data_IF_764701466721
#
_entry.id   IF_764701466721
#
_cell.length_a   1.000
_cell.length_b   1.000
_cell.length_c   1.000
_cell.angle_alpha   90.00
_cell.angle_beta   90.00
_cell.angle_gamma   90.00
#
_symmetry.space_group_name_H-M   'P 1'
#
loop_
_entity.id
_entity.type
_entity.pdbx_description
1 polymer ?
#
# COMPACT_ATOMS: atom_id res chain seq x y z
N UNK A 1 59.31 40.61 -23.33
CA UNK A 1 59.05 41.27 -22.52
C UNK A 1 57.42 40.78 -22.87
N UNK A 2 57.28 40.86 -24.10
CA UNK A 2 55.71 40.99 -24.68
C UNK A 2 55.34 39.44 -25.05
N UNK A 3 56.18 38.76 -25.34
CA UNK A 3 55.66 37.16 -25.92
C UNK A 3 55.15 36.41 -24.48
N UNK A 4 55.71 36.57 -23.50
CA UNK A 4 55.89 35.72 -22.04
C UNK A 4 54.17 36.56 -21.17
N UNK A 5 53.87 37.49 -21.46
CA UNK A 5 52.46 38.46 -21.18
C UNK A 5 51.56 37.98 -22.12
N UNK A 6 51.85 37.10 -23.02
CA UNK A 6 50.67 37.08 -24.14
C UNK A 6 50.07 35.72 -24.04
N UNK A 7 51.66 35.00 -23.68
CA UNK A 7 51.04 33.57 -23.38
C UNK A 7 50.41 33.06 -21.80
N UNK A 8 51.01 33.92 -20.83
CA UNK A 8 50.65 33.71 -19.70
C UNK A 8 48.59 34.65 -20.11
N UNK A 9 48.49 35.50 -20.26
CA UNK A 9 47.29 35.62 -20.37
C UNK A 9 46.08 34.14 -20.77
N UNK A 10 47.43 33.67 -22.31
CA UNK A 10 46.02 32.76 -22.70
C UNK A 10 46.00 31.64 -22.06
N UNK A 11 46.71 31.44 -21.08
CA UNK A 11 46.91 30.33 -19.93
C UNK A 11 45.99 30.51 -18.75
N UNK A 12 45.76 32.08 -18.30
CA UNK A 12 44.59 32.35 -17.61
C UNK A 12 43.38 32.47 -18.06
N UNK A 13 43.23 32.84 -19.35
CA UNK A 13 41.63 32.74 -20.08
C UNK A 13 41.12 30.79 -20.16
N UNK A 14 42.26 29.82 -20.92
CA UNK A 14 41.98 28.37 -20.72
C UNK A 14 41.42 28.04 -18.76
N UNK A 15 42.20 28.31 -18.40
CA UNK A 15 42.29 28.12 -16.82
C UNK A 15 40.39 28.55 -16.18
N UNK A 16 40.43 29.59 -16.72
CA UNK A 16 39.10 30.26 -16.04
C UNK A 16 38.30 29.57 -17.02
N UNK A 17 38.22 29.63 -18.39
CA UNK A 17 37.07 28.39 -19.12
C UNK A 17 37.26 27.23 -18.72
N UNK A 18 38.08 26.43 -18.04
CA UNK A 18 37.99 25.00 -17.32
C UNK A 18 37.48 24.90 -16.20
N UNK A 19 37.50 25.89 -15.64
CA UNK A 19 36.91 26.70 -14.32
C UNK A 19 35.50 26.64 -14.03
N UNK A 20 34.94 27.21 -15.33
CA UNK A 20 33.61 27.88 -15.73
C UNK A 20 33.36 26.02 -16.22
N UNK A 21 33.74 25.58 -17.28
CA UNK A 21 32.83 24.30 -17.46
C UNK A 21 32.57 23.32 -16.39
N UNK A 22 33.66 22.93 -15.66
CA UNK A 22 33.81 21.96 -14.23
C UNK A 22 32.46 22.67 -13.59
N UNK A 23 32.48 24.18 -13.18
CA UNK A 23 31.35 24.57 -12.53
C UNK A 23 29.45 24.48 -13.39
N UNK A 24 29.78 24.41 -14.74
CA UNK A 24 28.45 24.23 -15.45
C UNK A 24 28.17 22.89 -15.53
N UNK A 25 29.09 21.86 -15.34
CA UNK A 25 28.98 20.65 -15.47
C UNK A 25 28.56 20.35 -13.95
N UNK A 26 28.96 20.66 -12.99
CA UNK A 26 28.95 19.93 -11.74
C UNK A 26 27.20 21.18 -11.17
N UNK A 27 26.85 22.51 -12.02
CA UNK A 27 25.19 22.99 -11.38
C UNK A 27 24.51 22.05 -12.45
N UNK A 28 24.94 21.53 -13.65
CA UNK A 28 24.16 20.67 -14.93
C UNK A 28 23.33 19.41 -13.86
N UNK A 29 24.62 18.73 -13.49
CA UNK A 29 24.57 17.55 -12.00
C UNK A 29 24.00 17.50 -11.37
N UNK A 30 23.98 18.84 -10.77
CA UNK A 30 23.33 19.09 -9.42
C UNK A 30 21.64 19.76 -10.08
N UNK A 31 21.53 20.12 -10.95
CA UNK A 31 20.02 20.26 -11.51
C UNK A 31 19.21 19.23 -12.11
N UNK A 32 20.34 18.37 -12.57
CA UNK A 32 19.80 16.77 -13.02
C UNK A 32 19.23 15.87 -11.31
N UNK A 33 19.66 16.18 -10.50
CA UNK A 33 19.86 15.80 -9.43
C UNK A 33 18.62 16.07 -8.39
N UNK A 34 17.98 17.08 -8.98
CA UNK A 34 16.95 17.43 -8.65
C UNK A 34 15.72 17.13 -9.89
N UNK A 35 15.65 15.80 -10.27
CA UNK A 35 14.95 15.18 -11.03
C UNK A 35 13.85 15.04 -9.79
N UNK A 36 12.91 14.88 -10.07
CA UNK A 36 11.48 15.11 -8.74
C UNK A 36 11.60 13.36 -9.37
N UNK A 37 11.67 12.37 -8.00
CA UNK A 37 11.57 11.12 -8.18
C UNK A 37 9.93 10.92 -8.60
N UNK A 38 9.74 9.54 -9.56
CA UNK A 38 8.23 9.83 -10.31
C UNK A 38 7.58 9.31 -9.10
N UNK A 39 6.63 9.79 -9.12
CA UNK A 39 5.41 9.42 -7.81
C UNK A 39 5.03 7.97 -7.66
N UNK A 40 4.49 7.41 -6.79
CA UNK A 40 4.64 6.11 -7.01
C UNK A 40 2.80 5.54 -7.38
N UNK A 41 2.63 4.66 -7.94
CA UNK A 41 0.99 4.49 -7.94
C UNK A 41 1.21 2.88 -7.92
N UNK A 42 0.26 2.61 -6.98
CA UNK A 42 -0.32 1.17 -6.47
C UNK A 42 -1.49 0.93 -7.36
N UNK A 43 -1.49 -0.48 -8.59
CA UNK A 43 -2.80 -0.74 -8.66
C UNK A 43 -2.66 -2.00 -8.36
N UNK A 44 -4.09 -2.27 -8.01
CA UNK A 44 -4.51 -3.44 -7.84
C UNK A 44 -5.90 -4.54 -8.15
N UNK A 45 -5.32 -5.26 -8.84
CA UNK A 45 -6.26 -6.05 -9.79
C UNK A 45 -6.60 -7.54 -8.81
N UNK A 46 -8.08 -7.11 -8.81
CA UNK A 46 -8.95 -8.44 -8.02
C UNK A 46 -9.02 -9.81 -8.64
N UNK A 47 -8.83 -11.01 -8.44
CA UNK A 47 -9.56 -12.22 -8.94
C UNK A 47 -10.87 -11.94 -10.34
N UNK A 48 -11.41 -11.50 -9.91
CA UNK A 48 -13.12 -11.21 -10.62
C UNK A 48 -12.60 -10.68 -12.03
N UNK A 49 -11.82 -9.37 -11.42
CA UNK A 49 -11.22 -8.26 -12.96
C UNK A 49 -10.23 -8.96 -13.76
N UNK A 50 -9.38 -10.04 -13.70
CA UNK A 50 -8.30 -10.76 -14.28
C UNK A 50 -8.77 -12.12 -14.62
N UNK A 51 -9.76 -12.58 -14.33
CA UNK A 51 -10.01 -14.04 -14.58
C UNK A 51 -11.22 -13.99 -15.53
N UNK A 52 -11.77 -15.03 -16.08
CA UNK A 52 -13.19 -15.77 -16.72
C UNK A 52 -13.84 -16.43 -15.55
N UNK A 53 -14.96 -16.26 -15.68
CA UNK A 53 -16.06 -16.77 -14.53
C UNK A 53 -15.44 -18.34 -14.36
N UNK A 54 -14.63 -18.92 -15.03
CA UNK A 54 -14.98 -20.54 -14.77
C UNK A 54 -12.83 -20.55 -14.11
N UNK A 55 -12.63 -18.92 -13.97
CA UNK A 55 -11.18 -18.89 -13.32
C UNK A 55 -10.47 -19.56 -14.27
N UNK A 56 -9.73 -19.44 -15.54
CA UNK A 56 -8.84 -19.20 -15.86
C UNK A 56 -8.50 -17.63 -16.40
N UNK A 57 -7.59 -17.17 -16.36
CA UNK A 57 -7.32 -15.98 -16.53
C UNK A 57 -7.11 -15.42 -18.32
N UNK A 58 -7.64 -14.18 -17.89
CA UNK A 58 -8.74 -13.43 -19.27
C UNK A 58 -7.25 -12.70 -19.94
N UNK A 59 -6.38 -13.27 -20.67
CA UNK A 59 -5.59 -13.08 -21.32
C UNK A 59 -5.61 -11.65 -22.22
N UNK A 60 -6.84 -11.16 -22.82
CA UNK A 60 -6.88 -9.84 -23.43
C UNK A 60 -6.92 -8.55 -22.10
N UNK A 61 -7.49 -9.14 -20.98
CA UNK A 61 -7.37 -8.43 -19.96
C UNK A 61 -5.94 -8.03 -19.57
N UNK A 62 -5.27 -9.35 -19.32
CA UNK A 62 -3.42 -9.23 -18.83
C UNK A 62 -2.69 -8.43 -20.21
N UNK A 63 -3.40 -8.49 -21.54
CA UNK A 63 -2.86 -7.55 -22.06
C UNK A 63 -2.68 -6.18 -22.04
N UNK A 64 -4.17 -6.05 -21.78
CA UNK A 64 -4.64 -4.22 -22.44
C UNK A 64 -4.30 -3.68 -20.59
N UNK A 65 -3.74 -4.65 -19.41
CA UNK A 65 -3.32 -3.93 -18.24
C UNK A 65 -1.94 -3.81 -18.76
N UNK A 66 -0.94 -4.79 -19.49
CA UNK A 66 0.42 -4.28 -19.61
C UNK A 66 0.41 -3.07 -20.71
N UNK A 67 -0.30 -3.13 -21.81
CA UNK A 67 -0.56 -1.63 -22.29
C UNK A 67 -0.55 -0.82 -21.72
N UNK A 68 -1.91 -0.65 -21.20
CA UNK A 68 -1.71 0.60 -20.39
C UNK A 68 -1.00 0.99 -18.97
N UNK A 69 -0.17 0.25 -18.42
CA UNK A 69 0.77 0.29 -17.24
C UNK A 69 2.07 0.84 -18.24
N UNK A 70 2.11 0.11 -19.20
CA UNK A 70 3.60 0.76 -19.86
C UNK A 70 3.41 2.47 -20.28
N UNK A 71 2.25 2.66 -20.51
CA UNK A 71 2.21 4.32 -20.80
C UNK A 71 2.49 4.87 -19.79
N UNK A 72 1.89 4.42 -18.49
CA UNK A 72 1.85 4.89 -17.81
C UNK A 72 3.11 4.86 -16.47
N UNK A 73 4.15 4.05 -17.03
CA UNK A 73 5.83 3.71 -16.36
C UNK A 73 6.16 4.98 -17.20
N UNK A 74 6.32 5.19 -17.52
CA UNK A 74 6.98 7.03 -18.25
C UNK A 74 7.09 7.44 -17.28
N UNK A 75 6.09 8.01 -16.20
CA UNK A 75 5.87 9.09 -15.43
C UNK A 75 5.57 8.37 -13.99
N UNK A 76 5.93 7.23 -13.59
CA UNK A 76 5.39 6.37 -12.44
C UNK A 76 6.24 5.70 -12.27
N UNK A 77 6.26 5.44 -10.91
CA UNK A 77 7.15 4.06 -10.41
C UNK A 77 5.72 2.78 -10.04
N UNK A 78 5.83 2.50 -10.44
CA UNK A 78 4.53 1.61 -10.66
C UNK A 78 4.57 0.23 -9.42
N UNK A 79 3.58 -0.38 -9.24
CA UNK A 79 3.76 -1.66 -8.23
C UNK A 79 2.39 -1.79 -8.57
N UNK A 80 1.99 -3.30 -9.42
CA UNK A 80 1.44 -4.31 -9.22
C UNK A 80 0.68 -5.03 -8.11
N UNK A 81 -0.28 -5.19 -7.60
CA UNK A 81 -0.74 -6.29 -6.77
C UNK A 81 -1.61 -7.16 -7.27
N UNK A 82 -1.65 -7.63 -8.12
CA UNK A 82 -2.54 -9.22 -8.37
C UNK A 82 -2.99 -10.37 -7.60
N UNK A 83 -3.87 -10.64 -7.96
CA UNK A 83 -4.74 -11.86 -7.42
C UNK A 83 -4.33 -12.58 -8.55
N UNK A 84 -5.03 -14.16 -8.52
CA UNK A 84 -5.79 -14.91 -9.88
C UNK A 84 -4.75 -15.86 -9.52
N UNK A 85 -3.84 -16.37 -8.71
CA UNK A 85 -2.67 -17.26 -8.78
C UNK A 85 -3.58 -18.66 -8.68
N UNK A 86 -4.35 -18.48 -7.32
CA UNK A 86 -5.23 -20.01 -6.76
C UNK A 86 -6.66 -20.00 -8.18
N UNK A 87 -6.67 -19.40 -9.11
CA UNK A 87 -7.51 -19.43 -9.73
C UNK A 87 -6.93 -19.97 -11.34
N UNK A 88 -6.19 -19.62 -11.45
CA UNK A 88 -4.45 -20.12 -12.64
C UNK A 88 -4.31 -21.52 -12.31
N UNK A 89 -3.50 -21.41 -11.03
CA UNK A 89 -3.46 -23.39 -10.63
C UNK A 89 -4.63 -24.44 -9.90
N UNK A 90 -5.87 -23.67 -9.64
CA UNK A 90 -6.71 -25.13 -9.72
C UNK A 90 -6.87 -26.17 -10.55
N UNK A 91 -7.15 -25.26 -11.91
CA UNK A 91 -7.06 -26.82 -12.79
C UNK A 91 -5.79 -28.01 -13.02
N UNK A 92 -5.06 -27.90 -12.16
CA UNK A 92 -4.03 -29.13 -11.99
C UNK A 92 -4.60 -29.56 -10.84
N UNK A 93 -5.00 -29.17 -9.49
CA UNK A 93 -5.50 -30.32 -8.92
C UNK A 93 -6.69 -30.76 -9.31
N UNK A 94 -6.65 -31.99 -8.68
CA UNK A 94 -7.89 -33.59 -9.08
C UNK A 94 -8.56 -33.42 -8.04
N UNK A 95 -9.88 -33.54 -8.78
CA UNK A 95 -10.99 -33.12 -7.68
C UNK A 95 -11.02 -32.02 -6.55
N UNK A 96 -10.46 -30.84 -7.19
CA UNK A 96 -10.38 -29.51 -6.38
C UNK A 96 -11.94 -29.25 -5.60
N UNK A 97 -11.72 -29.56 -4.36
CA UNK A 97 -12.58 -28.86 -3.38
C UNK A 97 -12.47 -27.58 -2.69
N UNK A 98 -11.63 -26.76 -2.73
CA UNK A 98 -11.03 -25.78 -2.19
C UNK A 98 -10.64 -25.43 -1.04
N UNK A 99 -10.02 -26.79 -0.32
CA UNK A 99 -9.53 -26.72 0.91
C UNK A 99 -8.42 -25.77 0.74
N UNK A 100 -7.96 -25.38 2.30
CA UNK A 100 -6.77 -24.90 2.31
C UNK A 100 -5.83 -25.44 1.73
N UNK A 101 -5.20 -26.39 2.00
CA UNK A 101 -4.08 -27.19 1.17
C UNK A 101 -4.31 -27.26 -0.29
N UNK A 102 -5.29 -27.15 -0.80
CA UNK A 102 -5.39 -27.63 -1.78
C UNK A 102 -5.60 -25.73 -2.79
N UNK A 103 -5.92 -25.01 -1.98
CA UNK A 103 -5.61 -23.30 -2.32
C UNK A 103 -4.08 -23.24 -2.12
N UNK A 104 -3.37 -23.43 -1.17
CA UNK A 104 -2.29 -23.33 -1.03
C UNK A 104 -1.55 -23.77 -2.55
N UNK A 105 -1.42 -25.12 -2.55
CA UNK A 105 -0.79 -26.01 -3.58
C UNK A 105 -1.59 -25.40 -5.00
N UNK A 106 -2.45 -24.63 -5.29
CA UNK A 106 -3.13 -24.07 -6.45
C UNK A 106 -2.13 -22.80 -6.70
N UNK A 107 -2.09 -21.71 -5.75
CA UNK A 107 -1.53 -20.82 -5.60
C UNK A 107 0.05 -20.85 -6.42
N UNK A 108 0.64 -22.42 -5.61
CA UNK A 108 1.78 -22.81 -5.64
C UNK A 108 2.05 -22.22 -7.00
N UNK A 109 1.27 -23.38 -7.81
CA UNK A 109 1.38 -23.53 -9.79
C UNK A 109 1.20 -21.97 -10.07
N UNK A 110 -0.54 -21.69 -9.68
CA UNK A 110 -0.62 -20.68 -10.21
C UNK A 110 0.38 -19.08 -10.42
N UNK A 111 0.95 -18.82 -9.20
CA UNK A 111 1.80 -17.77 -9.29
C UNK A 111 2.83 -18.11 -10.64
N UNK A 112 3.60 -19.01 -10.44
CA UNK A 112 4.80 -19.12 -11.67
C UNK A 112 3.80 -19.02 -13.03
N UNK A 113 2.50 -19.47 -13.89
CA UNK A 113 1.61 -19.40 -14.56
C UNK A 113 1.32 -17.61 -14.35
N UNK A 114 0.72 -17.49 -13.61
CA UNK A 114 0.50 -15.77 -13.79
C UNK A 114 1.69 -14.99 -14.00
N UNK A 115 2.54 -14.96 -13.20
CA UNK A 115 4.14 -13.99 -13.62
C UNK A 115 4.46 -14.61 -15.39
N UNK A 116 4.75 -15.60 -15.32
CA UNK A 116 4.97 -15.49 -17.12
C UNK A 116 3.81 -15.25 -18.47
N UNK A 117 2.30 -15.06 -17.75
CA UNK A 117 1.54 -14.42 -18.60
C UNK A 117 1.91 -12.99 -18.62
N UNK A 118 2.29 -12.43 -17.65
CA UNK A 118 2.36 -10.34 -17.39
C UNK A 118 3.77 -10.36 -17.92
N UNK A 119 4.77 -11.37 -17.58
CA UNK A 119 6.26 -11.41 -18.51
C UNK A 119 6.11 -11.10 -20.14
N UNK A 120 5.33 -12.08 -20.59
CA UNK A 120 4.79 -11.98 -22.23
C UNK A 120 4.45 -10.65 -22.55
N UNK A 121 3.83 -10.09 -21.79
CA UNK A 121 2.66 -9.02 -22.45
C UNK A 121 3.66 -8.14 -21.87
N UNK A 122 4.43 -7.75 -21.07
CA UNK A 122 4.94 -6.56 -20.55
C UNK A 122 6.20 -6.71 -21.63
N UNK A 123 7.21 -7.43 -22.13
CA UNK A 123 8.06 -7.71 -22.73
C UNK A 123 7.84 -7.10 -24.70
N UNK A 124 6.36 -6.67 -24.75
CA UNK A 124 6.40 -6.12 -26.11
C UNK A 124 6.33 -4.79 -25.50
N UNK A 125 6.64 -4.06 -24.21
CA UNK A 125 6.69 -2.66 -24.24
C UNK A 125 8.18 -2.91 -23.83
N UNK A 126 9.21 -3.84 -23.87
CA UNK A 126 10.97 -3.80 -23.22
C UNK A 126 10.68 -3.50 -21.38
N UNK A 127 9.39 -3.94 -21.45
CA UNK A 127 9.40 -3.61 -19.55
C UNK A 127 9.59 -5.01 -19.09
N UNK A 128 10.78 -4.76 -18.20
CA UNK A 128 11.13 -5.98 -17.05
C UNK A 128 9.92 -6.24 -16.24
N UNK A 129 9.60 -7.24 -15.36
CA UNK A 129 8.74 -7.50 -14.39
C UNK A 129 9.73 -8.35 -13.28
N UNK A 130 9.11 -7.93 -11.76
CA UNK A 130 9.83 -9.02 -10.63
C UNK A 130 8.51 -9.23 -9.75
N UNK A 131 8.27 -10.41 -9.50
CA UNK A 131 7.42 -11.08 -8.69
C UNK A 131 8.11 -10.88 -6.92
N UNK A 132 7.33 -10.07 -6.12
CA UNK A 132 7.28 -10.49 -4.63
C UNK A 132 5.98 -10.96 -4.28
N UNK A 133 6.37 -12.35 -3.25
CA UNK A 133 5.50 -12.54 -2.66
C UNK A 133 5.59 -11.46 -0.84
N UNK A 134 4.82 -11.31 -0.55
CA UNK A 134 4.39 -10.91 0.49
C UNK A 134 3.65 -11.71 1.64
N UNK A 135 4.19 -11.26 2.74
CA UNK A 135 3.46 -11.71 4.20
C UNK A 135 3.31 -10.44 4.81
N UNK A 136 1.81 -10.37 5.97
CA UNK A 136 1.87 -9.37 6.69
C UNK A 136 3.13 -9.21 7.90
N UNK A 137 4.10 -10.21 8.22
CA UNK A 137 5.04 -9.76 8.80
C UNK A 137 6.20 -9.14 8.40
N UNK A 138 6.29 -8.45 6.83
CA UNK A 138 6.92 -8.37 6.42
C UNK A 138 6.92 -6.54 6.51
N UNK A 139 5.45 -6.41 7.22
CA UNK A 139 5.18 -4.95 6.93
C UNK A 139 5.24 -4.42 8.73
N UNK A 140 4.79 -5.88 9.47
CA UNK A 140 5.40 -5.51 11.18
C UNK A 140 6.03 -5.45 11.22
N UNK A 141 7.84 -6.01 10.75
CA UNK A 141 8.90 -5.98 10.86
C UNK A 141 9.57 -5.01 10.14
N UNK A 142 10.27 -3.38 11.27
CA UNK A 142 10.70 -2.62 10.21
C UNK A 142 11.87 -2.77 9.40
N UNK A 143 12.93 -3.78 9.96
CA UNK A 143 14.16 -4.19 9.26
C UNK A 143 13.60 -4.65 7.76
N UNK A 144 12.61 -5.49 7.77
CA UNK A 144 11.80 -6.67 6.71
C UNK A 144 11.08 -5.18 6.05
N UNK A 145 10.58 -4.51 6.57
CA UNK A 145 9.82 -3.76 5.50
C UNK A 145 10.72 -2.83 4.64
N UNK A 146 11.93 -2.13 5.23
CA UNK A 146 12.99 -1.52 5.27
C UNK A 146 13.62 -1.79 4.05
N UNK A 147 13.68 -2.84 3.52
CA UNK A 147 15.02 -4.10 2.98
C UNK A 147 13.62 -4.35 2.02
N UNK A 148 12.28 -4.47 1.87
CA UNK A 148 11.61 -5.00 0.98
C UNK A 148 11.67 -2.89 0.26
N UNK A 149 11.20 -2.04 0.83
CA UNK A 149 11.18 -0.81 0.14
C UNK A 149 12.91 -0.64 -1.07
N UNK A 150 13.88 -0.52 0.08
CA UNK A 150 14.98 -0.64 -0.35
C UNK A 150 15.14 -1.49 -2.15
N UNK A 151 14.54 -3.04 -2.08
CA UNK A 151 14.20 -3.78 -3.16
C UNK A 151 14.03 -3.15 -4.11
N UNK A 152 12.43 -2.68 -4.03
CA UNK A 152 11.29 -1.79 -4.95
C UNK A 152 12.39 -0.86 -5.53
N UNK A 153 13.06 -0.24 -4.79
CA UNK A 153 13.69 1.28 -5.16
C UNK A 153 14.77 0.53 -6.16
N UNK A 154 15.34 -0.33 -5.95
CA UNK A 154 16.41 -0.81 -6.79
C UNK A 154 15.58 -1.57 -8.10
N UNK A 155 14.48 -2.32 -8.16
CA UNK A 155 14.05 -2.72 -9.31
C UNK A 155 13.68 -1.40 -9.67
N UNK A 156 12.67 0.03 -9.39
CA UNK A 156 12.25 1.00 -10.42
C UNK A 156 13.26 1.72 -10.56
N UNK A 157 15.02 1.56 -9.72
CA UNK A 157 15.90 2.30 -10.63
C UNK A 157 16.37 1.77 -12.13
N UNK A 158 16.15 0.23 -12.26
CA UNK A 158 16.51 -0.44 -13.16
C UNK A 158 15.61 -0.29 -13.99
N UNK A 159 14.03 0.54 -13.91
CA UNK A 159 13.37 0.28 -14.92
C UNK A 159 11.99 -1.05 -14.65
N UNK A 160 12.45 -1.34 -13.74
CA UNK A 160 11.39 -2.87 -13.44
C UNK A 160 10.09 -2.78 -12.57
N UNK A 161 8.82 -3.59 -13.68
CA UNK A 161 7.97 -3.30 -12.01
C UNK A 161 7.89 -4.25 -11.56
N UNK A 162 7.53 -4.16 -9.92
CA UNK A 162 7.44 -4.83 -9.31
C UNK A 162 5.98 -5.50 -9.25
N UNK A 163 5.45 -7.01 -9.19
CA UNK A 163 4.22 -7.65 -9.20
C UNK A 163 4.47 -8.44 -7.73
N UNK A 164 3.36 -7.52 -6.88
CA UNK A 164 2.83 -7.94 -5.37
C UNK A 164 2.10 -8.67 -5.42
N UNK A 165 2.07 -10.13 -4.69
CA UNK A 165 1.00 -10.89 -4.30
C UNK A 165 0.90 -11.67 -2.89
N UNK A 166 0.09 -11.93 -1.89
CA UNK A 166 0.29 -12.65 -0.64
C UNK A 166 1.34 -14.11 -0.96
N UNK A 167 2.19 -14.53 -0.55
CA UNK A 167 2.64 -15.82 -0.47
C UNK A 167 1.61 -16.73 0.21
N UNK A 168 0.78 -16.99 -0.73
CA UNK A 168 -0.32 -18.30 -0.24
C UNK A 168 0.03 -19.41 -0.01
N UNK A 169 1.53 -19.68 0.03
CA UNK A 169 1.89 -21.12 0.24
C UNK A 169 2.08 -21.35 1.90
N UNK A 170 2.73 -20.59 2.53
CA UNK A 170 3.43 -20.60 3.62
C UNK A 170 2.49 -19.28 4.57
N UNK A 171 1.36 -18.39 4.30
CA UNK A 171 0.69 -17.89 5.22
C UNK A 171 0.00 -18.84 6.22
N UNK A 172 0.26 -18.33 7.05
CA UNK A 172 -0.76 -19.07 8.37
C UNK A 172 -2.21 -18.25 8.42
N UNK A 173 -3.11 -19.08 8.75
CA UNK A 173 -4.44 -18.24 8.98
C UNK A 173 -4.43 -17.18 9.81
N UNK A 174 -3.93 -16.81 10.65
CA UNK A 174 -3.77 -15.64 11.79
C UNK A 174 -2.79 -14.44 11.01
N UNK A 175 -1.60 -14.46 10.54
CA UNK A 175 -0.62 -13.89 9.73
C UNK A 175 -1.07 -13.30 8.38
N UNK A 176 -1.99 -14.33 7.73
CA UNK A 176 -2.68 -13.85 6.45
C UNK A 176 -3.01 -12.62 6.30
N UNK A 177 -3.00 -11.89 5.06
CA UNK A 177 -4.14 -10.63 4.51
C UNK A 177 -5.31 -11.14 4.36
N UNK A 178 -6.48 -10.20 5.21
CA UNK A 178 -7.71 -10.42 4.96
C UNK A 178 -7.89 -10.69 2.84
N UNK A 179 -7.15 -9.76 2.24
CA UNK A 179 -7.27 -9.72 1.16
C UNK A 179 -5.82 -9.33 0.32
N UNK A 180 -5.70 -8.93 -1.26
CA UNK A 180 -4.93 -8.46 -1.89
C UNK A 180 -5.39 -6.38 -1.75
N UNK A 181 -6.60 -6.11 -1.11
CA UNK A 181 -6.66 -4.87 -1.08
C UNK A 181 -6.23 -4.23 0.40
N UNK A 182 -5.76 -5.00 1.44
CA UNK A 182 -5.24 -5.13 2.56
C UNK A 182 -3.43 -4.57 1.98
N UNK A 183 -3.24 -5.63 1.32
CA UNK A 183 -1.31 -6.07 0.53
C UNK A 183 -1.23 -4.49 -0.07
N UNK A 184 -2.24 -4.16 -0.95
CA UNK A 184 -1.80 -3.23 -1.79
C UNK A 184 -2.05 -1.60 -0.92
N UNK A 185 -2.76 -1.28 -0.10
CA UNK A 185 -3.00 -0.52 0.94
C UNK A 185 -1.71 -0.17 1.49
N UNK A 186 -1.30 -1.61 2.41
CA UNK A 186 0.32 -1.74 3.20
C UNK A 186 1.35 -0.56 2.25
N UNK A 187 1.41 -1.67 1.00
CA UNK A 187 2.04 -0.95 -0.26
C UNK A 187 2.38 0.12 -0.34
N UNK A 188 1.15 1.06 -0.71
CA UNK A 188 0.75 2.69 -0.48
C UNK A 188 1.15 3.33 0.21
N UNK A 189 0.93 2.91 1.54
CA UNK A 189 0.88 4.00 2.74
C UNK A 189 2.31 4.06 3.15
N UNK A 190 2.98 2.74 3.40
CA UNK A 190 4.29 2.48 3.52
C UNK A 190 5.18 3.10 2.68
N UNK A 191 4.99 3.09 1.52
CA UNK A 191 6.18 3.86 0.55
C UNK A 191 5.70 4.89 -0.13
N UNK A 192 5.03 5.29 0.50
CA UNK A 192 4.14 6.62 0.38
C UNK A 192 3.66 7.15 -1.20
N UNK A 193 2.94 6.46 -1.55
CA UNK A 193 2.32 6.16 -2.78
C UNK A 193 1.44 7.76 -3.33
N UNK A 194 1.34 8.16 -4.26
CA UNK A 194 0.63 9.27 -4.87
C UNK A 194 -0.60 8.74 -5.10
N UNK A 195 -1.34 7.66 -5.53
CA UNK A 195 -2.46 6.66 -5.49
C UNK A 195 -2.21 5.72 -5.32
N UNK A 196 -3.76 4.66 -4.78
CA UNK A 196 -3.63 3.66 -5.15
C UNK A 196 -5.37 3.23 -5.78
N UNK A 197 -4.96 2.77 -6.83
CA UNK A 197 -5.94 2.16 -7.62
C UNK A 197 -6.19 0.97 -7.12
N UNK A 198 -7.93 0.68 -6.84
CA UNK A 198 -8.19 -0.50 -6.44
C UNK A 198 -9.53 -0.68 -7.97
N UNK A 199 -8.55 -1.93 -8.57
CA UNK A 199 -9.98 -2.45 -9.44
C UNK A 199 -10.77 -3.44 -9.25
N UNK A 200 -12.22 -3.38 -9.58
CA UNK A 200 -13.23 -3.69 -9.29
C UNK A 200 -14.47 -4.41 -10.73
N UNK A 201 -15.08 -5.35 -10.65
CA UNK A 201 -16.33 -5.88 -11.36
C UNK A 201 -17.28 -5.03 -11.65
N UNK A 202 -17.48 -3.52 -10.57
CA UNK A 202 -18.33 -2.87 -10.34
C UNK A 202 -18.29 -1.74 -10.91
N UNK A 203 -17.32 -1.42 -10.87
CA UNK A 203 -16.42 -0.03 -11.67
C UNK A 203 -16.44 1.21 -10.71
N UNK A 204 -16.61 1.01 -9.44
CA UNK A 204 -16.85 1.93 -8.64
C UNK A 204 -17.73 1.51 -7.26
N UNK A 205 -17.96 2.83 -6.53
CA UNK A 205 -19.02 2.92 -5.47
C UNK A 205 -20.32 3.18 -5.90
N UNK A 206 -21.48 2.67 -5.53
CA UNK A 206 -22.69 2.56 -5.90
C UNK A 206 -23.61 3.77 -5.31
N UNK A 207 -23.97 4.54 -5.37
CA UNK A 207 -25.79 4.84 -4.39
C UNK A 207 -26.31 4.15 -4.60
N UNK A 208 -27.35 4.11 -3.63
CA UNK A 208 -29.08 3.84 -3.84
C UNK A 208 -29.88 3.67 -4.97
N UNK A 209 -29.22 4.37 -5.64
CA UNK A 209 -29.87 4.41 -7.37
C UNK A 209 -28.74 3.71 -7.83
N UNK A 210 -28.16 3.12 -7.34
CA UNK A 210 -27.01 1.56 -8.73
C UNK A 210 -26.03 2.89 -9.51
N UNK A 211 -26.09 4.16 -9.19
CA UNK A 211 -25.35 5.14 -9.84
C UNK A 211 -23.47 5.07 -9.08
N UNK A 212 -22.71 5.05 -10.06
CA UNK A 212 -21.41 5.10 -9.66
C UNK A 212 -21.31 6.76 -8.98
N UNK A 213 -20.74 6.64 -7.35
CA UNK A 213 -20.57 7.92 -6.93
C UNK A 213 -19.26 8.52 -7.38
N UNK A 214 -18.94 10.01 -8.20
CA UNK A 214 -18.09 10.44 -9.11
C UNK A 214 -16.55 10.86 -7.52
N UNK A 215 -17.10 10.71 -7.13
CA UNK A 215 -15.99 11.97 -5.66
C UNK A 215 -17.01 11.65 -4.68
N UNK A 216 -15.82 11.12 -3.47
CA UNK A 216 -16.01 11.24 -1.97
C UNK A 216 -14.66 12.01 -1.23
N UNK A 217 -15.20 12.85 -0.22
CA UNK A 217 -14.20 13.55 0.29
C UNK A 217 -13.98 13.06 1.44
N UNK A 218 -14.74 12.53 2.11
CA UNK A 218 -14.93 12.25 3.65
C UNK A 218 -15.68 10.53 3.23
N UNK A 219 -14.64 9.03 3.78
CA UNK A 219 -15.81 8.22 4.51
C UNK A 219 -16.48 8.26 5.90
N UNK A 220 -17.95 8.29 5.92
CA UNK A 220 -18.44 8.38 6.71
C UNK A 220 -19.76 7.54 6.87
N UNK A 221 -20.39 7.45 8.14
CA UNK A 221 -21.18 6.54 8.16
C UNK A 221 -22.66 6.84 6.67
N UNK A 222 -22.47 7.25 6.50
CA UNK A 222 -23.23 7.49 5.11
C UNK A 222 -22.72 6.72 3.54
N UNK A 223 -21.72 6.94 3.93
CA UNK A 223 -20.70 6.08 2.37
C UNK A 223 -20.98 4.67 3.03
N UNK A 224 -20.61 4.50 4.19
CA UNK A 224 -20.57 3.12 4.33
C UNK A 224 -21.61 2.60 4.50
N UNK A 225 -23.11 3.23 4.60
CA UNK A 225 -24.22 2.45 4.71
C UNK A 225 -24.62 2.32 2.99
N UNK A 226 -24.19 3.13 1.71
CA UNK A 226 -24.28 2.42 0.53
C UNK A 226 -24.03 0.95 0.54
N UNK A 227 -23.30 0.53 1.12
CA UNK A 227 -22.67 -0.92 1.01
C UNK A 227 -23.45 -1.38 1.61
N UNK A 228 -24.23 -2.90 0.99
CA UNK A 228 -25.29 -3.63 1.54
C UNK A 228 -24.35 -4.78 2.50
N UNK A 229 -24.75 -5.29 3.40
CA UNK A 229 -24.08 -6.04 4.62
C UNK A 229 -24.20 -7.68 3.99
N UNK A 230 -25.40 -7.77 3.59
CA UNK A 230 -26.17 -9.32 3.17
C UNK A 230 -25.55 -9.63 1.90
N UNK A 231 -25.15 -8.86 1.18
CA UNK A 231 -24.36 -9.73 -0.09
C UNK A 231 -22.96 -10.02 -0.56
N UNK A 232 -22.15 -9.94 0.68
CA UNK A 232 -20.75 -10.08 0.48
C UNK A 232 -20.34 -11.71 0.95
N UNK A 233 -21.29 -12.37 0.44
CA UNK A 233 -21.09 -13.30 1.18
C UNK A 233 -20.39 -15.19 -0.07
N UNK A 234 -19.66 -14.06 -1.25
CA UNK A 234 -19.51 -15.24 -2.25
C UNK A 234 -17.84 -14.51 -2.77
N UNK A 235 -17.28 -13.86 -1.43
CA UNK A 235 -15.78 -13.41 -1.77
C UNK A 235 -15.17 -12.64 -0.65
N UNK A 236 -14.09 -13.18 -0.10
CA UNK A 236 -13.49 -12.60 1.12
C UNK A 236 -12.68 -11.44 0.70
N UNK A 237 -13.42 -10.31 0.04
CA UNK A 237 -13.03 -9.38 -0.48
C UNK A 237 -14.04 -8.61 -1.12
N UNK A 238 -15.42 -8.26 -0.27
CA UNK A 238 -16.42 -7.10 -0.49
C UNK A 238 -15.74 -5.88 -0.44
N UNK A 239 -17.39 -4.94 -0.97
CA UNK A 239 -16.80 -3.75 -1.32
C UNK A 239 -16.52 -2.94 0.54
N UNK A 240 -17.07 -3.56 1.33
CA UNK A 240 -16.64 -3.27 3.00
C UNK A 240 -15.12 -3.25 3.18
N UNK A 241 -14.54 -4.39 2.32
CA UNK A 241 -13.58 -4.19 2.93
C UNK A 241 -12.32 -3.33 2.37
N UNK A 242 -12.78 -3.10 0.90
CA UNK A 242 -12.68 -2.07 0.05
C UNK A 242 -12.70 -0.78 0.76
N UNK A 243 -13.66 -0.60 1.31
CA UNK A 243 -13.84 0.95 1.95
C UNK A 243 -13.36 1.20 3.31
N UNK A 244 -12.68 -0.23 4.27
CA UNK A 244 -12.13 0.17 5.22
C UNK A 244 -10.73 0.50 4.99
N UNK A 245 -9.83 -0.31 4.10
CA UNK A 245 -8.56 -0.19 3.43
C UNK A 245 -8.55 1.20 2.77
N UNK A 246 -9.66 1.58 1.98
CA UNK A 246 -9.90 3.05 1.20
C UNK A 246 -9.45 4.43 2.76
N UNK A 247 -10.33 3.92 3.47
CA UNK A 247 -10.81 4.76 4.58
C UNK A 247 -9.60 5.02 5.25
N UNK A 248 -8.32 3.83 5.59
CA UNK A 248 -6.88 3.73 6.19
C UNK A 248 -6.16 4.27 5.16
N UNK A 249 -6.35 4.24 3.93
CA UNK A 249 -5.15 5.11 2.71
C UNK A 249 -5.76 6.42 2.60
N UNK A 250 -6.91 6.62 2.94
CA UNK A 250 -7.08 7.92 2.44
C UNK A 250 -6.57 9.15 3.48
N UNK A 251 -6.48 8.38 4.97
CA UNK A 251 -6.14 8.74 6.37
C UNK A 251 -4.43 9.16 6.18
N UNK A 252 -3.99 8.41 5.20
CA UNK A 252 -2.89 8.33 5.44
C UNK A 252 -2.10 9.61 4.16
N UNK A 253 -2.96 10.03 3.71
CA UNK A 253 -2.42 11.60 3.10
C UNK A 253 -2.72 10.26 1.45
N UNK A 254 -2.99 9.31 1.24
CA UNK A 254 -2.99 8.78 -0.21
C UNK A 254 -4.54 8.67 -0.82
N UNK A 255 -4.38 9.33 -2.12
CA UNK A 255 -5.54 9.20 -3.08
C UNK A 255 -5.56 7.81 -3.44
N UNK A 256 -7.40 7.61 -3.35
CA UNK A 256 -7.66 6.40 -3.83
C UNK A 256 -8.97 6.45 -4.88
N UNK A 257 -8.47 5.51 -5.93
CA UNK A 257 -9.70 5.25 -6.94
C UNK A 257 -10.11 4.07 -7.16
N UNK A 258 -11.09 3.83 -6.76
CA UNK A 258 -12.19 2.22 -7.10
C UNK A 258 -13.12 2.38 -8.77
N UNK A 259 -11.92 1.53 -9.70
CA UNK A 259 -12.41 1.64 -10.94
C UNK A 259 -12.97 0.03 -11.06
N UNK A 260 -13.65 0.20 -12.75
CA UNK A 260 -13.66 -1.00 -13.39
C UNK A 260 -12.45 -0.91 -14.30
N UNK A 261 -12.41 -2.31 -14.84
CA UNK A 261 -11.51 -2.20 -16.22
C UNK A 261 -12.81 -1.82 -17.54
N UNK A 262 -12.50 -0.59 -17.69
CA UNK A 262 -13.23 -0.13 -18.98
C UNK A 262 -12.33 -1.19 -20.30
N UNK A 263 -12.89 -1.27 -21.12
CA UNK A 263 -12.19 -2.02 -22.53
C UNK A 263 -11.45 -0.70 -23.34
N UNK A 264 -11.73 0.51 -22.99
CA UNK A 264 -11.06 1.80 -23.50
C UNK A 264 -10.26 2.41 -22.19
N UNK A 265 -9.09 2.26 -22.05
CA UNK A 265 -8.58 3.14 -21.41
C UNK A 265 -8.54 2.76 -19.67
N UNK A 266 -9.35 2.14 -19.27
CA UNK A 266 -9.75 2.44 -18.14
C UNK A 266 -8.69 2.50 -17.08
N UNK A 267 -7.74 2.00 -16.63
CA UNK A 267 -6.32 2.13 -15.86
C UNK A 267 -6.10 3.75 -15.78
N UNK A 268 -5.50 4.11 -17.27
CA UNK A 268 -5.28 5.38 -17.83
C UNK A 268 -6.54 6.61 -17.42
N UNK A 269 -7.65 6.09 -17.56
CA UNK A 269 -8.58 7.24 -17.01
C UNK A 269 -9.17 7.01 -15.82
N UNK A 270 -8.64 6.41 -15.17
CA UNK A 270 -9.03 6.04 -13.39
C UNK A 270 -7.28 7.28 -12.66
N UNK A 271 -6.82 7.14 -13.38
CA UNK A 271 -5.58 7.98 -12.75
C UNK A 271 -5.88 9.06 -13.39
N UNK A 272 -6.44 9.77 -14.40
CA UNK A 272 -6.94 10.92 -14.41
C UNK A 272 -8.31 10.99 -13.99
N UNK A 273 -8.52 10.15 -12.87
CA UNK A 273 -9.92 10.77 -12.47
C UNK A 273 -11.52 11.26 -13.35
N UNK A 274 -11.36 10.51 -14.42
CA UNK A 274 -12.59 10.47 -15.10
C UNK A 274 -13.60 9.42 -15.20
N UNK A 275 -12.94 8.32 -14.75
CA UNK A 275 -13.71 7.58 -14.11
C UNK A 275 -13.94 6.81 -12.96
N UNK A 276 -14.82 5.96 -12.28
CA UNK A 276 -14.66 5.01 -10.85
C UNK A 276 -15.35 6.23 -10.29
N UNK A 277 -14.95 5.75 -8.59
CA UNK A 277 -15.18 7.20 -7.54
C UNK A 277 -13.43 7.50 -7.03
N UNK A 278 -13.37 8.54 -6.57
CA UNK A 278 -12.34 8.70 -6.10
C UNK A 278 -12.47 9.42 -4.98
N UNK A 279 -11.63 9.02 -4.35
CA UNK A 279 -11.58 9.16 -2.88
C UNK A 279 -10.38 10.57 -2.27
N UNK A 280 -10.89 11.29 -1.73
CA UNK A 280 -10.04 12.99 -1.66
C UNK A 280 -8.62 12.29 -0.58
N UNK A 281 -7.41 12.28 -0.62
CA UNK A 281 -6.55 12.02 0.24
C UNK A 281 -6.90 13.26 1.49
N UNK A 282 -6.60 12.72 2.54
CA UNK A 282 -7.11 13.69 3.89
C UNK A 282 -5.59 14.39 4.75
N UNK A 283 -5.64 15.88 4.59
CA UNK A 283 -4.21 16.33 5.12
C UNK A 283 -3.88 15.98 6.40
N UNK A 284 -3.14 15.10 7.04
CA UNK A 284 -2.27 14.71 7.72
C UNK A 284 -0.92 14.75 7.57
N UNK A 285 -0.28 15.49 8.64
CA UNK A 285 1.04 15.78 8.90
C UNK A 285 1.29 14.78 9.80
N UNK A 286 1.18 13.29 9.46
CA UNK A 286 2.06 11.90 9.52
C UNK A 286 3.48 11.93 9.40
N UNK A 287 4.29 11.73 11.03
CA UNK A 287 5.49 11.11 10.54
C UNK A 287 5.93 9.74 9.78
N UNK A 288 6.89 9.94 9.17
CA UNK A 288 7.77 8.54 8.12
C UNK A 288 6.99 7.06 9.69
N UNK A 289 7.35 7.41 10.67
CA UNK A 289 7.33 6.69 12.10
C UNK A 289 5.66 5.97 11.93
N UNK A 290 4.65 7.36 11.83
CA UNK A 290 3.09 7.04 12.19
C UNK A 290 2.51 6.52 10.96
N UNK A 291 3.27 6.63 9.81
CA UNK A 291 2.84 6.26 8.46
C UNK A 291 2.99 4.98 8.17
N UNK A 292 4.69 4.46 8.92
CA UNK A 292 4.82 3.26 9.23
C UNK A 292 4.18 2.57 10.38
N UNK A 293 3.69 2.61 11.43
CA UNK A 293 2.89 2.02 12.24
C UNK A 293 1.49 1.68 11.79
N UNK A 294 0.98 2.82 10.94
CA UNK A 294 -0.54 2.49 10.21
C UNK A 294 -0.58 1.59 9.13
N UNK A 295 0.98 1.44 8.48
CA UNK A 295 1.09 0.60 7.34
C UNK A 295 1.42 -1.12 7.54
N UNK A 296 0.99 -1.61 8.83
CA UNK A 296 0.71 -2.54 8.93
C UNK A 296 1.50 -3.80 10.08
N UNK A 297 1.56 -3.22 10.96
CA UNK A 297 2.01 -3.98 12.56
C UNK A 297 0.73 -5.03 12.50
N UNK A 298 1.14 -6.18 12.70
CA UNK A 298 1.06 -7.33 13.29
C UNK A 298 -0.39 -6.42 14.37
N UNK A 299 -1.61 -6.52 14.56
CA UNK A 299 -2.31 -6.10 15.68
C UNK A 299 -1.98 -7.22 16.56
N UNK A 300 -1.16 -7.42 17.56
CA UNK A 300 -1.02 -8.47 18.67
C UNK A 300 -1.86 -8.39 19.46
N UNK A 301 -2.72 -7.64 19.74
CA UNK A 301 -3.67 -7.13 21.35
C UNK A 301 -4.43 -5.89 21.23
N UNK A 302 -5.13 -5.63 22.13
CA UNK A 302 -6.24 -4.63 22.17
C UNK A 302 -6.29 -4.22 24.09
N UNK A 303 -6.41 -2.70 23.61
CA UNK A 303 -6.58 -1.78 24.54
C UNK A 303 -7.83 -1.07 24.78
N UNK A 304 -8.95 -1.36 25.73
CA UNK A 304 -10.21 -0.01 26.23
C UNK A 304 -9.02 1.04 26.43
N UNK A 305 -9.66 2.24 26.26
CA UNK A 305 -9.53 3.07 27.04
C UNK A 305 -10.80 4.40 27.48
N UNK A 306 -10.43 5.29 28.54
CA UNK A 306 -11.56 6.09 28.95
C UNK A 306 -11.49 7.43 28.15
N UNK A 307 -12.79 7.94 28.35
CA UNK A 307 -12.96 9.26 27.01
C UNK A 307 -11.72 10.05 27.54
N UNK A 308 -11.32 10.01 28.96
CA UNK A 308 -10.23 11.26 28.99
C UNK A 308 -9.46 10.80 28.43
N UNK A 309 -8.70 9.46 27.83
CA UNK A 309 -7.53 9.28 27.55
C UNK A 309 -7.69 9.24 25.67
N UNK A 310 -8.97 9.45 25.47
CA UNK A 310 -9.48 9.29 23.90
C UNK A 310 -9.11 10.91 23.96
N UNK A 311 -9.65 11.91 24.43
CA UNK A 311 -9.27 13.47 24.67
C UNK A 311 -7.99 13.66 24.27
N UNK A 312 -6.88 13.04 25.42
CA UNK A 312 -5.70 13.03 25.65
C UNK A 312 -5.03 13.21 24.07
N UNK A 313 -5.78 11.75 23.53
CA UNK A 313 -4.64 11.24 22.51
C UNK A 313 -5.04 11.76 21.28
N UNK A 314 -6.62 12.59 20.90
CA UNK A 314 -6.75 13.80 20.35
C UNK A 314 -6.30 14.48 19.69
N UNK A 315 -5.39 15.15 21.32
CA UNK A 315 -4.64 16.07 21.32
C UNK A 315 -2.82 15.70 21.38
N UNK A 316 -2.72 14.93 20.77
CA UNK A 316 -1.50 14.10 20.33
C UNK A 316 -0.50 13.69 21.67
N UNK A 317 -1.11 13.31 22.84
CA UNK A 317 -0.32 13.04 24.04
C UNK A 317 -0.16 11.37 23.92
N UNK A 318 1.02 11.29 24.76
CA UNK A 318 1.23 9.87 25.34
C UNK A 318 0.08 8.93 25.87
N UNK A 319 -0.25 7.80 25.29
CA UNK A 319 -1.02 7.14 25.70
C UNK A 319 -0.76 6.45 27.30
N UNK A 320 -1.25 6.82 28.58
CA UNK A 320 -0.78 6.23 30.03
C UNK A 320 -1.72 5.19 30.62
N UNK A 321 -1.31 4.18 31.33
CA UNK A 321 -1.92 3.47 31.96
C UNK A 321 -3.45 4.20 33.00
N UNK A 322 -3.10 5.04 33.15
CA UNK A 322 -4.47 6.08 34.19
C UNK A 322 -5.87 5.53 33.23
N UNK A 323 -5.39 6.19 31.82
CA UNK A 323 -6.42 6.24 30.51
C UNK A 323 -7.09 4.68 30.68
N UNK A 324 -6.50 3.52 31.04
CA UNK A 324 -6.86 1.95 30.29
C UNK A 324 -7.75 1.85 30.95
N UNK A 325 -8.43 0.79 30.37
CA UNK A 325 -9.55 -0.29 31.35
C UNK A 325 -9.70 -1.52 31.09
N UNK A 326 -9.17 -1.64 29.96
CA UNK A 326 -8.71 -3.18 29.60
C UNK A 326 -7.68 -3.55 28.79
N UNK A 327 -7.43 -4.54 29.10
CA UNK A 327 -5.89 -5.23 28.16
C UNK A 327 -6.40 -6.27 27.71
N UNK A 328 -6.52 -6.61 26.36
CA UNK A 328 -6.84 -8.12 25.60
C UNK A 328 -5.83 -8.50 24.70
N UNK A 329 -5.61 -9.78 24.63
CA UNK A 329 -4.24 -10.19 23.51
C UNK A 329 -2.99 -10.32 24.32
N UNK A 330 -2.61 -11.10 23.98
CA UNK A 330 -0.68 -10.97 24.26
C UNK A 330 0.15 -10.23 23.49
N UNK A 331 0.80 -9.34 24.01
CA UNK A 331 1.66 -8.86 23.32
C UNK A 331 2.93 -8.04 23.78
N UNK A 332 4.18 -8.18 23.16
CA UNK A 332 5.66 -7.64 24.00
C UNK A 332 6.20 -6.49 23.96
N UNK A 333 6.85 -5.53 24.63
CA UNK A 333 7.52 -4.39 24.00
C UNK A 333 7.80 -4.47 22.79
N UNK A 334 7.12 -3.32 22.14
CA UNK A 334 7.41 -2.88 20.70
C UNK A 334 6.56 -3.70 19.80
N UNK A 335 5.33 -4.40 19.82
CA UNK A 335 4.17 -4.98 19.24
C UNK A 335 3.46 -4.04 18.91
N UNK A 336 2.37 -3.79 18.08
CA UNK A 336 1.85 -2.86 18.19
C UNK A 336 0.11 -3.77 18.80
N UNK A 337 -0.56 -2.89 19.00
CA UNK A 337 -2.21 -3.13 19.85
C UNK A 337 -3.16 -1.60 19.12
N UNK A 338 -4.18 -2.23 19.01
CA UNK A 338 -5.38 -1.26 18.83
C UNK A 338 -6.00 -0.84 20.00
N UNK A 339 -5.94 0.36 20.10
CA UNK A 339 -6.90 1.46 20.50
C UNK A 339 -8.20 1.33 20.33
N UNK A 340 -8.60 0.90 21.48
CA UNK A 340 -10.52 1.34 21.15
C UNK A 340 -11.29 1.94 22.48
N UNK A 341 -12.37 2.87 22.14
CA UNK A 341 -13.00 3.53 22.84
C UNK A 341 -13.63 2.73 23.77
N UNK A 342 -14.93 3.26 24.76
CA UNK A 342 -15.61 1.95 25.48
C UNK A 342 -16.80 1.82 24.54
N UNK A 343 -17.27 2.38 23.32
CA UNK A 343 -18.17 1.77 22.66
C UNK A 343 -17.25 0.94 21.96
N UNK A 344 -15.86 0.30 21.83
CA UNK A 344 -15.37 -0.90 21.58
C UNK A 344 -14.88 -0.49 20.15
N UNK A 345 -15.29 0.78 19.35
CA UNK A 345 -14.67 1.12 18.07
C UNK A 345 -13.64 1.41 18.29
N UNK A 346 -12.32 0.97 17.27
CA UNK A 346 -11.27 1.64 17.36
C UNK A 346 -10.69 2.92 16.68
N UNK A 347 -10.17 3.62 17.81
CA UNK A 347 -10.19 4.60 17.57
C UNK A 347 -8.28 4.61 16.96
N UNK A 348 -7.50 3.48 16.98
CA UNK A 348 -6.36 3.85 16.89
C UNK A 348 -5.68 2.68 16.73
N UNK A 349 -3.93 2.89 16.40
CA UNK A 349 -3.59 1.74 17.02
C UNK A 349 -2.39 2.54 17.66
N UNK A 350 -1.24 1.98 18.60
CA UNK A 350 -0.15 2.07 18.69
C UNK A 350 1.20 1.37 19.35
N UNK A 351 2.19 1.46 19.42
CA UNK A 351 2.91 0.64 19.74
C UNK A 351 3.16 0.30 21.04
N UNK A 352 3.40 -0.40 21.83
CA UNK A 352 3.60 -0.64 22.96
C UNK A 352 5.20 -0.69 23.67
N UNK A 353 5.33 0.24 24.83
CA UNK A 353 6.00 0.51 25.01
C UNK A 353 6.61 -0.97 26.28
N UNK A 354 5.86 -1.05 26.64
CA UNK A 354 5.76 -2.46 28.10
C UNK A 354 4.77 -3.54 27.49
N UNK A 355 5.09 -4.53 27.52
CA UNK A 355 4.29 -6.12 27.62
C UNK A 355 2.73 -5.68 28.21
N UNK A 356 1.70 -6.74 27.77
CA UNK A 356 0.49 -6.99 28.16
C UNK A 356 -0.06 -7.22 29.40
N UNK A 357 1.10 -7.92 29.78
CA UNK A 357 1.33 -8.50 30.91
C UNK A 357 1.47 -7.25 32.14
N UNK A 358 2.43 -6.29 32.02
CA UNK A 358 3.04 -5.35 32.83
C UNK A 358 2.12 -4.65 32.69
N UNK A 359 1.18 -4.13 31.60
CA UNK A 359 0.35 -2.85 31.51
C UNK A 359 -0.50 -3.46 31.90
N UNK A 360 -1.31 -4.56 32.17
CA UNK A 360 -2.63 -5.19 32.73
C UNK A 360 -2.32 -5.18 34.35
N UNK A 361 -0.80 -5.32 34.57
CA UNK A 361 -0.59 -4.96 36.14
C UNK A 361 -0.42 -3.48 37.02
N UNK A 362 -0.57 -2.69 36.27
CA UNK A 362 -0.08 -1.42 36.01
C UNK A 362 -1.94 -0.36 35.88
N UNK A 363 -2.71 -1.22 35.17
CA UNK A 363 -3.83 -0.39 34.91
C UNK A 363 -4.24 0.59 36.07
N UNK A 364 -4.15 2.72 35.94
CA UNK A 364 -4.96 3.23 36.83
C UNK A 364 -3.94 3.63 37.15
N UNK A 365 -2.69 3.50 37.11
CA UNK A 365 -1.31 3.91 37.60
C UNK A 365 -1.14 5.16 36.76
N UNK A 366 -0.67 6.34 37.39
CA UNK A 366 -0.46 7.55 37.37
C UNK A 366 1.06 7.88 36.57
N UNK A 367 1.34 8.35 35.02
CA UNK A 367 2.51 8.24 34.53
C UNK A 367 3.04 7.10 34.29
N UNK A 368 2.57 6.25 34.11
CA UNK A 368 2.51 4.73 33.25
C UNK A 368 2.67 4.91 32.06
N UNK A 369 3.30 5.18 31.13
CA UNK A 369 3.22 5.50 29.75
C UNK A 369 3.62 4.09 28.97
N UNK A 370 2.30 4.10 28.44
CA UNK A 370 1.73 2.76 27.48
C UNK A 370 2.39 2.51 26.07
N UNK A 371 2.03 4.14 25.43
CA UNK A 371 2.75 4.36 24.17
C UNK A 371 2.83 5.85 24.09
N UNK A 372 3.90 6.10 23.70
CA UNK A 372 4.28 7.31 23.32
C UNK A 372 3.35 8.18 22.44
N UNK A 373 3.55 9.38 22.18
CA UNK A 373 2.98 9.95 20.80
C UNK A 373 3.34 9.68 19.71
N UNK A 374 4.75 9.67 19.28
CA UNK A 374 5.40 9.62 18.47
C UNK A 374 4.58 7.82 17.88
N UNK A 375 4.58 7.22 18.73
CA UNK A 375 3.89 6.11 18.59
C UNK A 375 3.10 5.08 18.18
N UNK A 376 1.90 6.60 18.30
CA UNK A 376 0.26 6.26 18.08
C UNK A 376 -0.66 6.95 17.00
N UNK A 377 -0.83 6.30 15.94
CA UNK A 377 -1.85 6.36 15.14
C UNK A 377 -3.23 6.43 15.05
N UNK A 378 -3.70 7.54 15.32
CA UNK A 378 -5.43 7.93 15.33
C UNK A 378 -6.22 7.57 13.97
N UNK A 379 -6.97 6.29 13.78
CA UNK A 379 -8.11 6.11 12.89
C UNK A 379 -9.11 6.96 12.89
#
# INVERSE_FOLDING_TARGET
MTLLLFVYCNAVKWAIQAVFLVIIVSIHEKINTNVMSKPILVIKFGTASITHKNGELNEAILQEIARQVAVLHENYHIVLVSSGAVGAGKSFIKEYKGTITERKAAAAIGNPLLLAKYTRYFAEYDIAIAQSLCERQHFANRNQFLQLKETYQELWDNGIIPIANENDVVSNLELKFSDNDELATLIATGFGASALLLCTSVGGLLDDNKQIIPFIEQIDERILGFVDTDKSALGLGGMVSKLNYTRLATRMGIKVVIFGMSPENGIIQAVAEKIGTVFAPQEVSLSARQKWLGSGSVIAGKVTVDDGAVNALNKRKSLLAVGIQTVSGEFERGEVFEILDEERSVIGIARARESSVVIAQNLKTQNFEVANADDIVLL
#
